data_IF_034939600210
#
_entry.id   IF_034939600210
#
_cell.length_a   1.000
_cell.length_b   1.000
_cell.length_c   1.000
_cell.angle_alpha   90.00
_cell.angle_beta   90.00
_cell.angle_gamma   90.00
#
_symmetry.space_group_name_H-M   'P 1'
#
loop_
_entity.id
_entity.type
_entity.pdbx_description
1 polymer ?
#
# COMPACT_ATOMS: atom_id res chain seq x y z
N UNK A 1 9.96 -7.14 17.77
CA UNK A 1 9.19 -7.95 16.65
C UNK A 1 8.54 -8.54 18.08
N UNK A 2 7.27 -8.78 17.86
CA UNK A 2 6.30 -9.46 19.05
C UNK A 2 6.08 -11.06 18.82
N UNK A 3 6.38 -11.71 19.81
CA UNK A 3 6.17 -12.89 19.75
C UNK A 3 4.63 -13.33 19.91
N UNK A 4 4.37 -13.89 19.20
CA UNK A 4 3.07 -14.85 18.35
C UNK A 4 2.41 -14.42 16.58
N UNK A 5 3.28 -13.05 16.50
CA UNK A 5 3.03 -12.37 15.27
C UNK A 5 3.78 -13.00 13.88
N UNK A 6 2.96 -13.68 13.72
CA UNK A 6 3.71 -14.86 12.42
C UNK A 6 3.14 -14.04 11.06
N UNK A 7 2.17 -13.39 10.93
CA UNK A 7 1.82 -13.13 9.47
C UNK A 7 1.35 -11.62 9.29
N UNK A 8 1.61 -11.27 8.31
CA UNK A 8 1.38 -9.93 7.79
C UNK A 8 0.05 -10.02 6.88
N UNK A 9 -0.51 -8.80 6.79
CA UNK A 9 -1.74 -8.19 6.07
C UNK A 9 -1.57 -7.94 4.79
N UNK A 10 -2.19 -8.29 4.00
CA UNK A 10 -1.68 -7.91 2.70
C UNK A 10 -2.51 -6.63 2.17
N UNK A 11 -1.75 -5.12 2.13
CA UNK A 11 -2.78 -4.28 1.57
C UNK A 11 -3.21 -3.48 0.55
N UNK A 12 -3.94 -3.22 -0.05
CA UNK A 12 -5.21 -3.20 -1.32
C UNK A 12 -5.51 -4.47 -1.80
N UNK A 13 -5.66 -5.18 -0.90
CA UNK A 13 -6.41 -6.63 -1.34
C UNK A 13 -8.09 -6.66 -0.18
N UNK A 14 -9.18 -7.21 -0.58
CA UNK A 14 -10.42 -7.11 -0.26
C UNK A 14 -10.70 -5.43 0.71
N UNK A 15 -10.97 -5.68 1.96
CA UNK A 15 -11.16 -4.10 2.70
C UNK A 15 -10.03 -3.54 3.48
N UNK A 16 -8.81 -4.32 3.05
CA UNK A 16 -7.86 -3.22 3.94
C UNK A 16 -7.36 -2.33 2.75
N UNK A 17 -7.82 -1.32 3.08
CA UNK A 17 -6.72 0.16 2.37
C UNK A 17 -5.64 0.44 2.05
N UNK A 18 -5.36 0.76 1.26
CA UNK A 18 -3.93 1.38 1.03
C UNK A 18 -3.78 1.97 1.93
N UNK A 19 -2.34 2.49 1.85
CA UNK A 19 -1.98 4.08 2.38
C UNK A 19 -1.63 4.43 1.78
N UNK A 20 -2.30 6.12 1.68
CA UNK A 20 -2.33 7.08 0.63
C UNK A 20 -1.07 7.98 0.62
N UNK A 21 -0.38 8.49 -0.31
CA UNK A 21 0.37 9.14 -0.07
C UNK A 21 1.77 8.47 -0.26
N UNK A 22 1.63 7.56 -0.16
CA UNK A 22 2.89 6.84 0.21
C UNK A 22 3.90 6.31 -1.26
N UNK A 23 5.29 7.34 -1.26
CA UNK A 23 5.66 7.39 -2.30
C UNK A 23 6.76 6.19 -2.62
N UNK A 24 7.56 5.66 -1.62
CA UNK A 24 8.47 4.46 -1.61
C UNK A 24 7.75 3.56 -1.23
N UNK A 25 7.93 2.64 -1.52
CA UNK A 25 7.63 0.86 -1.26
C UNK A 25 6.14 0.45 -1.30
N UNK A 26 5.78 1.34 -2.64
CA UNK A 26 4.09 1.49 -2.66
C UNK A 26 3.43 0.11 -3.05
N UNK A 27 4.10 -0.94 -3.21
CA UNK A 27 3.37 -2.30 -3.98
C UNK A 27 3.57 -3.08 -2.39
N UNK A 28 3.85 -3.05 -1.39
CA UNK A 28 3.52 -3.56 0.40
C UNK A 28 2.78 -2.71 0.55
N UNK A 29 2.21 -1.33 0.35
CA UNK A 29 1.30 -1.15 1.28
C UNK A 29 -0.09 -0.99 0.00
N UNK A 30 -0.33 -1.47 -1.32
CA UNK A 30 -1.31 -1.49 -2.01
C UNK A 30 -1.96 0.26 -2.38
N UNK A 31 -0.56 1.38 -2.20
CA UNK A 31 -0.54 2.11 -2.90
C UNK A 31 -0.44 2.40 -4.39
N UNK A 32 -1.62 2.85 -5.11
CA UNK A 32 -1.45 2.88 -6.54
C UNK A 32 -0.57 4.14 -6.92
N UNK A 33 0.31 3.75 -8.38
CA UNK A 33 1.23 5.23 -8.97
C UNK A 33 0.22 6.01 -8.64
N UNK A 34 0.41 7.53 -7.96
CA UNK A 34 -0.42 8.69 -8.38
C UNK A 34 0.38 8.80 -10.45
N UNK A 35 -0.88 8.40 -11.01
CA UNK A 35 -0.96 8.78 -12.37
C UNK A 35 -1.08 10.54 -12.10
N UNK A 36 0.11 11.29 -12.87
CA UNK A 36 -0.08 12.62 -13.22
C UNK A 36 -0.96 11.82 -14.38
N UNK A 37 -1.68 12.45 -14.71
CA UNK A 37 -2.03 12.53 -16.12
C UNK A 37 -1.79 13.78 -16.37
N UNK A 38 -0.81 14.19 -17.32
CA UNK A 38 -0.22 15.45 -17.72
C UNK A 38 -1.55 15.77 -18.75
N UNK A 39 -2.45 16.19 -18.38
CA UNK A 39 -3.70 17.19 -19.05
C UNK A 39 -2.03 18.46 -19.23
N UNK A 40 -2.38 18.95 -21.05
CA UNK A 40 -1.38 19.64 -21.19
C UNK A 40 -0.32 20.98 -20.59
#
# INVERSE_FOLDING_TARGET
>A
DLPGVRYHVIRGALDATGVEGRSRGRSKYGTKMPREFSEE
#
